data_IF_556503671965
#
_entry.id   IF_556503671965
#
_cell.length_a   1.000
_cell.length_b   1.000
_cell.length_c   1.000
_cell.angle_alpha   90.00
_cell.angle_beta   90.00
_cell.angle_gamma   90.00
#
_symmetry.space_group_name_H-M   'P 1'
#
loop_
_entity.id
_entity.type
_entity.pdbx_description
1 polymer ?
#
# COMPACT_ATOMS: atom_id res chain seq x y z
N UNK A 1 -12.94 8.46 10.55
CA UNK A 1 -12.78 7.12 10.33
C UNK A 1 -12.69 6.86 8.40
N UNK A 2 -11.52 7.14 7.69
CA UNK A 2 -11.72 7.56 6.66
C UNK A 2 -11.87 5.99 6.06
N UNK A 3 -13.08 5.77 5.53
CA UNK A 3 -13.24 3.99 4.54
C UNK A 3 -12.67 3.93 3.48
N UNK A 4 -11.73 3.39 2.74
CA UNK A 4 -11.27 3.43 1.72
C UNK A 4 -11.73 1.57 1.15
N UNK A 5 -12.49 1.19 0.56
CA UNK A 5 -12.73 -0.01 -0.13
C UNK A 5 -13.21 -0.16 -1.73
N UNK A 6 -12.64 -1.26 -2.07
CA UNK A 6 -13.06 -1.54 -3.63
C UNK A 6 -14.32 -1.13 -4.32
N UNK A 7 -14.63 -0.40 -4.84
CA UNK A 7 -15.98 0.22 -5.27
C UNK A 7 -16.02 -0.60 -6.57
N UNK A 8 -16.31 -1.93 -6.94
CA UNK A 8 -16.85 -2.87 -8.25
C UNK A 8 -17.88 -3.28 -8.13
N UNK A 9 -18.62 -3.89 -8.92
CA UNK A 9 -19.42 -4.47 -9.31
C UNK A 9 -19.54 -5.93 -8.42
N UNK A 10 -18.25 -6.34 -8.00
CA UNK A 10 -18.74 -7.62 -7.26
C UNK A 10 -18.38 -7.11 -6.16
N UNK A 11 -18.28 -6.37 -5.30
CA UNK A 11 -18.23 -5.75 -4.05
C UNK A 11 -19.36 -5.04 -3.87
N UNK A 12 -20.37 -4.33 -4.45
CA UNK A 12 -21.57 -3.62 -4.24
C UNK A 12 -22.44 -3.96 -2.91
N UNK A 13 -22.59 -5.18 -2.39
CA UNK A 13 -23.20 -5.14 -1.73
C UNK A 13 -22.39 -4.48 -0.44
N UNK A 14 -21.03 -4.81 -0.01
CA UNK A 14 -20.60 -4.66 0.93
C UNK A 14 -20.58 -2.94 0.99
N UNK A 15 -20.06 -2.37 -0.15
CA UNK A 15 -20.29 -0.68 -0.06
C UNK A 15 -21.30 -0.19 -0.03
N UNK A 16 -22.85 -1.03 0.10
CA UNK A 16 -24.09 -0.75 0.41
C UNK A 16 -24.09 -0.60 1.64
N UNK A 17 -23.62 -1.89 2.79
CA UNK A 17 -23.59 -1.39 3.86
C UNK A 17 -23.05 -0.69 4.33
N UNK A 18 -21.45 0.00 4.16
CA UNK A 18 -20.74 0.87 4.56
C UNK A 18 -22.03 2.61 4.72
N UNK A 19 -22.26 2.24 3.62
CA UNK A 19 -23.31 3.54 3.21
C UNK A 19 -23.92 3.79 4.28
N UNK A 20 -24.99 2.46 4.57
CA UNK A 20 -26.56 2.58 5.38
C UNK A 20 -25.75 3.02 6.85
N UNK A 21 -24.67 2.08 7.11
CA UNK A 21 -23.89 2.77 9.00
C UNK A 21 -23.69 3.81 8.62
N UNK A 22 -22.82 5.02 7.26
CA UNK A 22 -22.59 6.29 7.78
C UNK A 22 -23.44 7.15 7.60
N UNK A 23 -24.68 6.85 6.89
CA UNK A 23 -26.12 7.77 6.97
C UNK A 23 -26.75 7.43 8.09
N UNK A 24 -26.49 6.34 9.05
CA UNK A 24 -27.26 5.75 10.30
C UNK A 24 -26.70 7.25 11.40
N UNK A 25 -25.77 7.53 11.15
CA UNK A 25 -24.63 8.17 11.85
C UNK A 25 -25.69 9.78 11.96
N UNK A 26 -26.00 10.29 10.68
CA UNK A 26 -26.99 11.03 10.97
C UNK A 26 -26.25 12.68 10.83
N UNK A 27 -24.65 12.37 10.25
CA UNK A 27 -23.78 13.37 9.95
C UNK A 27 -23.98 13.65 8.28
N UNK A 28 -23.43 15.08 8.13
CA UNK A 28 -23.22 15.36 6.71
C UNK A 28 -21.74 14.46 6.53
N UNK A 29 -21.66 13.58 5.48
CA UNK A 29 -20.37 13.21 4.91
C UNK A 29 -20.04 13.37 3.71
N UNK A 30 -18.49 13.76 3.01
CA UNK A 30 -18.18 13.54 1.46
C UNK A 30 -17.80 12.62 1.47
N UNK A 31 -18.61 11.98 -0.23
CA UNK A 31 -18.10 10.84 -0.26
C UNK A 31 -17.41 11.11 -2.00
N UNK A 32 -15.80 10.62 -2.55
CA UNK A 32 -15.28 11.11 -2.83
C UNK A 32 -14.94 9.27 -3.72
N UNK A 33 -15.33 9.32 -5.22
CA UNK A 33 -15.03 8.05 -6.08
C UNK A 33 -13.66 8.40 -6.68
N UNK A 34 -12.34 7.79 -6.63
CA UNK A 34 -11.61 7.65 -7.61
C UNK A 34 -11.09 6.33 -8.43
N UNK A 35 -10.83 6.36 -9.75
CA UNK A 35 -10.25 4.99 -9.74
C UNK A 35 -9.47 4.83 -8.72
N UNK A 36 -9.25 2.64 -8.94
CA UNK A 36 -8.98 2.16 -7.81
C UNK A 36 -7.78 1.50 -8.67
N UNK A 37 -6.62 2.06 -8.04
CA UNK A 37 -5.55 1.46 -8.18
C UNK A 37 -5.35 0.15 -7.00
N UNK A 38 -4.61 -0.70 -7.48
CA UNK A 38 -4.13 -1.98 -6.42
C UNK A 38 -2.81 -0.85 -5.08
N UNK A 39 -3.25 -1.10 -4.32
CA UNK A 39 -2.20 -0.69 -3.15
C UNK A 39 -0.87 -2.32 -3.19
N UNK A 40 -0.08 -2.03 -2.85
CA UNK A 40 0.92 -3.30 -2.24
C UNK A 40 -0.12 -3.72 -0.92
N UNK A 41 -0.47 -5.14 -1.09
CA UNK A 41 -0.49 -6.00 0.44
C UNK A 41 -0.04 -5.65 1.34
N UNK A 42 -0.47 -5.97 2.54
CA UNK A 42 0.47 -6.08 3.77
C UNK A 42 1.55 -6.90 3.80
N UNK A 43 0.86 -8.12 3.22
CA UNK A 43 2.28 -9.36 2.95
C UNK A 43 3.18 -9.19 1.73
N UNK A 44 2.78 -8.06 0.88
CA UNK A 44 3.77 -8.01 -0.24
C UNK A 44 4.94 -6.89 0.18
N UNK A 45 4.26 -5.96 0.91
CA UNK A 45 5.35 -4.98 1.78
C UNK A 45 5.88 -5.51 2.90
N UNK A 46 5.64 -6.60 3.91
CA UNK A 46 6.43 -6.79 4.70
C UNK A 46 7.39 -7.80 3.57
N UNK A 47 7.21 -8.69 2.35
CA UNK A 47 8.26 -9.55 2.15
C UNK A 47 8.95 -8.70 1.26
N UNK A 48 8.86 -7.31 0.54
CA UNK A 48 9.60 -6.38 0.09
C UNK A 48 10.68 -5.80 1.31
N UNK A 49 10.01 -5.56 2.60
CA UNK A 49 11.28 -4.95 3.29
C UNK A 49 12.29 -5.90 3.92
N UNK A 50 11.66 -7.17 3.88
CA UNK A 50 12.90 -8.52 3.87
C UNK A 50 13.69 -8.41 3.11
N UNK A 51 13.70 -8.50 1.91
CA UNK A 51 14.47 -8.24 0.68
C UNK A 51 15.37 -7.38 0.50
N UNK A 52 15.14 -6.26 1.30
CA UNK A 52 15.86 -5.03 1.35
C UNK A 52 16.95 -5.23 2.42
N UNK A 53 16.61 -5.97 3.48
CA UNK A 53 17.38 -6.20 4.67
C UNK A 53 18.43 -7.29 4.31
N UNK A 54 17.75 -8.31 3.80
CA UNK A 54 18.92 -9.51 3.18
C UNK A 54 19.93 -8.76 2.36
N UNK A 55 19.67 -8.17 1.26
CA UNK A 55 20.51 -7.31 0.08
C UNK A 55 21.21 -6.37 0.80
N UNK A 56 21.10 -5.52 1.82
CA UNK A 56 21.65 -4.51 2.56
C UNK A 56 22.92 -5.17 3.15
N UNK A 57 22.55 -6.24 3.91
CA UNK A 57 23.30 -7.55 4.30
C UNK A 57 24.20 -8.14 3.68
N UNK A 58 24.05 -8.18 2.23
CA UNK A 58 24.84 -9.22 1.77
C UNK A 58 25.64 -7.95 0.76
N UNK A 59 25.51 -6.88 0.65
CA UNK A 59 26.12 -5.60 0.13
C UNK A 59 27.43 -5.23 1.04
N UNK A 60 27.24 -5.13 2.18
CA UNK A 60 27.57 -4.70 3.62
C UNK A 60 28.73 -5.65 3.48
N UNK A 61 28.41 -7.45 3.70
CA UNK A 61 29.50 -8.76 3.97
C UNK A 61 30.74 -7.91 3.03
N UNK A 62 30.51 -7.87 1.14
CA UNK A 62 30.75 -7.29 0.61
C UNK A 62 32.01 -6.13 0.32
N UNK A 63 32.08 -5.34 1.56
CA UNK A 63 32.36 -4.33 1.86
C UNK A 63 31.58 -2.78 1.42
N UNK A 64 30.74 -3.01 1.32
CA UNK A 64 29.56 -1.58 0.37
C UNK A 64 28.64 -1.04 1.41
N UNK A 65 28.80 -0.36 2.11
CA UNK A 65 27.70 0.44 3.13
C UNK A 65 26.67 0.36 2.24
N UNK A 66 25.83 -0.38 2.80
CA UNK A 66 24.64 0.28 2.67
C UNK A 66 23.41 0.02 3.36
N UNK A 67 22.03 0.64 3.68
CA UNK A 67 21.18 0.50 4.53
C UNK A 67 19.93 0.09 3.52
N UNK A 68 18.97 -0.82 4.24
CA UNK A 68 17.73 -0.86 4.10
C UNK A 68 16.77 0.07 2.95
N UNK A 69 17.00 1.23 3.78
CA UNK A 69 16.13 2.24 2.88
C UNK A 69 16.94 2.58 1.65
N UNK A 70 18.43 2.39 1.98
CA UNK A 70 19.11 2.99 0.69
C UNK A 70 18.88 1.78 -0.36
N UNK A 71 18.89 0.72 -0.17
CA UNK A 71 18.79 -0.31 -0.91
C UNK A 71 16.91 -0.19 -1.38
N UNK A 72 16.06 0.65 -0.69
CA UNK A 72 14.81 0.06 -1.47
C UNK A 72 15.00 1.63 -1.93
N UNK A 73 15.46 2.89 -1.90
CA UNK A 73 15.59 3.57 -3.14
C UNK A 73 16.39 3.38 -4.01
N UNK A 74 17.06 2.46 -4.52
CA UNK A 74 17.86 1.99 -5.29
C UNK A 74 17.30 0.73 -6.15
N UNK A 75 16.43 0.20 -5.68
CA UNK A 75 15.66 -0.84 -6.30
C UNK A 75 14.59 0.13 -6.75
N UNK A 76 13.74 1.37 -6.46
CA UNK A 76 12.67 2.01 -6.65
C UNK A 76 13.14 2.66 -7.97
N UNK A 77 14.75 3.12 -7.73
CA UNK A 77 15.60 4.31 -9.05
C UNK A 77 15.66 3.42 -10.35
N UNK A 78 15.92 1.88 -9.65
CA UNK A 78 16.40 1.15 -11.06
C UNK A 78 15.09 0.61 -11.80
N UNK A 79 13.75 0.40 -10.99
CA UNK A 79 13.04 -0.52 -11.89
C UNK A 79 11.66 0.55 -11.92
N UNK A 80 11.35 1.76 -11.48
CA UNK A 80 10.42 2.49 -11.52
C UNK A 80 10.88 4.10 -12.30
N UNK A 81 11.89 4.20 -12.54
CA UNK A 81 12.75 4.90 -13.39
C UNK A 81 12.53 6.59 -12.74
N UNK A 82 12.32 7.36 -11.96
CA UNK A 82 12.35 8.71 -11.58
C UNK A 82 13.41 8.70 -10.27
#
# INVERSE_FOLDING_TARGET
>A
MEADFLFHESTKNTAWQHLKEVLATNQPHRIIIKPWKNRRSLSQNSLSHVWYAEISKHLCNNGIKHTDESVKEMMKHTFLGY
#
